data_IF_585818933819
#
_entry.id   IF_585818933819
#
_cell.length_a   1.000
_cell.length_b   1.000
_cell.length_c   1.000
_cell.angle_alpha   90.00
_cell.angle_beta   90.00
_cell.angle_gamma   90.00
#
_symmetry.space_group_name_H-M   'P 1'
#
loop_
_entity.id
_entity.type
_entity.pdbx_description
1 polymer ?
#
# COMPACT_ATOMS: atom_id res chain seq x y z
N UNK A 1 13.93 11.60 -25.95
CA UNK A 1 13.51 13.09 -25.99
C UNK A 1 12.69 13.02 -27.14
N UNK A 2 12.55 13.39 -28.22
CA UNK A 2 12.52 13.04 -29.62
C UNK A 2 11.25 11.80 -29.79
N UNK A 3 12.42 10.91 -29.44
CA UNK A 3 11.76 9.30 -29.70
C UNK A 3 10.78 8.85 -28.40
N UNK A 4 11.15 9.55 -27.24
CA UNK A 4 10.32 9.06 -26.28
C UNK A 4 8.96 9.79 -26.03
N UNK A 5 8.65 11.16 -26.84
CA UNK A 5 7.68 11.58 -27.33
C UNK A 5 6.56 10.97 -28.48
N UNK A 6 7.56 10.06 -29.40
CA UNK A 6 6.52 9.69 -30.68
C UNK A 6 6.31 8.58 -29.91
N UNK A 7 7.08 7.49 -29.25
CA UNK A 7 6.75 6.24 -28.56
C UNK A 7 5.53 6.63 -27.75
N UNK A 8 5.28 7.48 -26.81
CA UNK A 8 4.40 8.08 -26.40
C UNK A 8 2.80 8.64 -26.96
N UNK A 9 3.03 8.59 -28.27
CA UNK A 9 2.19 9.60 -29.15
C UNK A 9 1.19 8.22 -29.74
N UNK A 10 2.29 6.93 -30.28
CA UNK A 10 1.72 6.01 -31.15
C UNK A 10 0.86 4.93 -30.01
N UNK A 11 1.66 4.74 -28.17
CA UNK A 11 1.16 4.08 -27.59
C UNK A 11 -0.49 4.78 -27.14
N UNK A 12 -0.28 6.45 -26.97
CA UNK A 12 -1.63 6.98 -26.71
C UNK A 12 -3.04 6.62 -27.52
N UNK A 13 -2.17 6.62 -29.31
CA UNK A 13 -3.31 6.49 -30.13
C UNK A 13 -3.63 5.16 -30.14
N UNK A 14 -2.75 3.63 -30.23
CA UNK A 14 -3.32 2.89 -30.07
C UNK A 14 -4.25 2.19 -28.97
N UNK A 15 -3.90 2.84 -27.63
CA UNK A 15 -4.89 2.69 -26.50
C UNK A 15 -5.81 3.25 -26.99
N UNK A 16 -6.09 4.63 -27.58
CA UNK A 16 -7.47 5.65 -27.78
C UNK A 16 -8.36 4.61 -28.73
N UNK A 17 -7.87 4.19 -29.56
CA UNK A 17 -8.50 3.07 -30.78
C UNK A 17 -8.66 1.11 -30.05
N UNK A 18 -7.78 0.90 -29.28
CA UNK A 18 -8.50 -0.64 -28.72
C UNK A 18 -8.72 -0.33 -27.67
N UNK A 19 -8.85 0.72 -26.40
CA UNK A 19 -9.21 0.45 -25.59
C UNK A 19 -10.93 0.69 -25.42
N UNK A 20 -11.63 1.10 -26.27
CA UNK A 20 -13.21 0.91 -26.69
C UNK A 20 -13.61 -0.14 -26.59
N UNK A 21 -13.22 -1.27 -27.85
CA UNK A 21 -13.28 -2.58 -28.29
C UNK A 21 -13.04 -3.60 -27.49
N UNK A 22 -12.04 -3.21 -26.23
CA UNK A 22 -12.01 -4.23 -25.33
C UNK A 22 -13.05 -3.58 -24.09
N UNK A 23 -12.75 -2.77 -23.97
CA UNK A 23 -14.29 -2.69 -22.47
C UNK A 23 -15.42 -2.81 -23.35
N UNK A 24 -15.76 -3.04 -24.23
CA UNK A 24 -16.85 -3.50 -25.09
C UNK A 24 -16.95 -4.86 -24.82
N UNK A 25 -16.22 -5.38 -25.05
CA UNK A 25 -15.94 -6.65 -24.96
C UNK A 25 -16.00 -6.96 -23.75
N UNK A 26 -15.40 -6.88 -22.70
CA UNK A 26 -15.75 -7.11 -21.39
C UNK A 26 -16.65 -6.91 -20.67
N UNK A 27 -17.16 -5.57 -21.28
CA UNK A 27 -18.41 -5.33 -20.96
C UNK A 27 -19.60 -6.82 -21.21
N UNK A 28 -19.57 -6.98 -22.51
CA UNK A 28 -20.94 -7.81 -23.09
C UNK A 28 -20.30 -9.05 -22.51
N UNK A 29 -19.09 -9.64 -22.46
CA UNK A 29 -18.33 -11.44 -21.92
C UNK A 29 -19.45 -11.91 -21.12
N UNK A 30 -20.33 -10.97 -20.18
CA UNK A 30 -21.12 -11.19 -19.25
C UNK A 30 -20.32 -11.54 -17.47
N UNK A 31 -21.30 -12.37 -16.65
CA UNK A 31 -20.43 -12.45 -15.60
C UNK A 31 -19.99 -13.51 -15.28
N UNK A 32 -19.57 -14.50 -16.30
CA UNK A 32 -18.29 -15.37 -16.10
C UNK A 32 -16.98 -14.96 -16.13
N UNK A 33 -16.95 -13.85 -17.11
CA UNK A 33 -15.58 -12.88 -17.48
C UNK A 33 -15.20 -12.56 -16.36
N UNK A 34 -16.34 -11.86 -15.81
CA UNK A 34 -15.80 -11.01 -14.69
C UNK A 34 -15.13 -11.71 -13.35
N UNK A 35 -15.89 -13.03 -13.17
CA UNK A 35 -15.60 -13.59 -11.84
C UNK A 35 -14.14 -14.18 -12.28
N UNK A 36 -13.88 -14.99 -13.53
CA UNK A 36 -12.87 -15.43 -14.03
C UNK A 36 -11.04 -14.22 -13.77
N UNK A 37 -11.69 -13.24 -14.21
CA UNK A 37 -11.35 -11.63 -14.15
C UNK A 37 -10.54 -11.44 -12.69
N UNK A 38 -11.88 -11.26 -11.67
CA UNK A 38 -11.88 -11.34 -10.22
C UNK A 38 -11.15 -12.51 -9.98
N UNK A 39 -10.67 -13.51 -10.26
CA UNK A 39 -10.31 -15.01 -9.93
C UNK A 39 -8.66 -14.66 -10.02
N UNK A 40 -8.27 -14.24 -11.25
CA UNK A 40 -6.92 -14.00 -11.74
C UNK A 40 -6.37 -12.88 -10.93
N UNK A 41 -7.69 -11.69 -10.43
CA UNK A 41 -6.46 -10.37 -9.83
C UNK A 41 -6.26 -11.36 -7.99
N UNK A 42 -7.15 -11.86 -7.63
CA UNK A 42 -7.16 -12.82 -6.71
C UNK A 42 -5.59 -13.30 -6.68
N UNK A 43 -5.17 -14.26 -7.19
CA UNK A 43 -4.77 -15.08 -7.51
C UNK A 43 -3.31 -14.46 -7.74
N UNK A 44 -3.34 -13.47 -8.28
CA UNK A 44 -2.30 -12.60 -8.58
C UNK A 44 -1.50 -11.85 -7.32
N UNK A 45 -2.85 -11.06 -6.37
CA UNK A 45 -2.50 -10.59 -5.59
C UNK A 45 -1.96 -11.32 -3.97
N UNK A 46 -2.72 -12.63 -4.29
CA UNK A 46 -2.09 -13.37 -3.01
C UNK A 46 -0.95 -13.93 -3.74
N UNK A 47 -0.18 -13.97 -5.02
CA UNK A 47 1.24 -14.64 -4.96
C UNK A 47 2.10 -13.03 -4.56
N UNK A 48 1.80 -11.95 -4.97
CA UNK A 48 2.75 -11.21 -4.42
C UNK A 48 2.59 -10.72 -3.20
N UNK A 49 1.52 -11.08 -2.12
CA UNK A 49 1.87 -11.00 -0.92
C UNK A 49 2.89 -12.15 -0.11
N UNK A 50 2.47 -13.38 -0.63
CA UNK A 50 3.41 -14.42 -0.58
C UNK A 50 4.92 -14.11 -0.03
N UNK A 51 5.11 -13.35 -1.83
CA UNK A 51 6.66 -12.96 -1.86
C UNK A 51 6.89 -11.66 -1.43
N UNK A 52 6.04 -10.94 -0.45
CA UNK A 52 6.69 -10.12 0.17
C UNK A 52 6.76 -9.95 1.47
N UNK A 53 5.80 -11.36 1.86
CA UNK A 53 6.46 -12.06 3.41
C UNK A 53 7.97 -12.57 3.89
N UNK A 54 7.88 -13.49 2.14
CA UNK A 54 9.53 -13.59 2.20
C UNK A 54 10.63 -12.37 2.16
N UNK A 55 10.34 -11.20 2.15
CA UNK A 55 11.37 -10.09 1.89
C UNK A 55 11.32 -9.14 3.15
N UNK A 56 10.08 -9.75 3.99
CA UNK A 56 9.69 -8.81 5.60
C UNK A 56 10.71 -9.09 6.27
N UNK A 57 10.82 -10.68 6.03
CA UNK A 57 11.47 -11.60 7.36
C UNK A 57 13.28 -10.95 7.47
N UNK A 58 13.54 -10.45 6.17
CA UNK A 58 15.01 -10.35 6.51
C UNK A 58 15.19 -8.49 6.59
N UNK A 59 14.23 -7.61 5.94
CA UNK A 59 14.05 -6.05 5.67
C UNK A 59 13.45 -5.82 6.90
N UNK A 60 12.62 -6.28 7.72
CA UNK A 60 11.95 -5.62 8.89
C UNK A 60 13.08 -4.63 10.12
N UNK A 61 13.15 -3.33 9.85
CA UNK A 61 13.99 -2.66 11.14
C UNK A 61 12.36 -2.91 11.98
N UNK A 62 12.30 -3.57 13.75
CA UNK A 62 11.49 -3.40 14.50
C UNK A 62 10.34 -2.11 14.14
N UNK A 63 10.04 -2.70 13.86
CA UNK A 63 9.19 -1.23 13.44
C UNK A 63 8.54 -0.54 14.58
N UNK A 64 8.95 0.36 14.59
CA UNK A 64 9.09 1.72 16.57
C UNK A 64 8.02 1.55 16.66
N UNK A 65 8.11 1.24 18.21
CA UNK A 65 6.33 0.69 18.11
C UNK A 65 6.29 2.72 19.01
N UNK A 66 4.57 3.00 18.19
CA UNK A 66 4.59 4.35 18.86
C UNK A 66 3.43 4.40 19.35
N UNK A 67 3.69 5.23 20.81
CA UNK A 67 2.70 5.59 21.36
C UNK A 67 2.31 7.33 21.36
N UNK A 68 1.38 7.48 21.59
CA UNK A 68 0.39 9.04 22.12
C UNK A 68 0.92 9.49 23.47
N UNK A 69 1.67 10.82 23.36
CA UNK A 69 2.29 10.88 24.74
C UNK A 69 0.71 11.55 25.31
N UNK A 70 1.08 11.20 26.84
CA UNK A 70 -0.27 11.41 28.03
C UNK A 70 -0.28 12.94 27.87
N UNK A 71 0.47 13.57 27.93
CA UNK A 71 -0.17 14.88 28.03
C UNK A 71 -0.08 15.73 27.12
N UNK A 72 0.20 15.40 26.01
CA UNK A 72 0.05 16.41 24.89
C UNK A 72 -0.84 15.91 23.32
N UNK A 73 -0.75 14.60 23.40
CA UNK A 73 -1.74 13.89 22.66
C UNK A 73 -0.53 13.90 21.04
N UNK A 74 0.54 13.82 21.61
CA UNK A 74 1.42 13.26 19.84
C UNK A 74 1.92 11.89 20.14
N UNK A 75 2.19 11.89 18.64
CA UNK A 75 2.42 10.38 18.19
C UNK A 75 3.91 10.31 18.55
N UNK A 76 4.54 9.64 19.43
CA UNK A 76 6.08 9.53 19.69
C UNK A 76 6.46 7.85 19.62
N UNK A 77 7.67 7.32 19.45
CA UNK A 77 8.16 6.21 19.81
C UNK A 77 8.07 6.32 21.04
N UNK A 78 7.68 4.80 21.13
CA UNK A 78 7.48 4.10 22.72
C UNK A 78 9.65 4.12 23.40
N UNK A 79 10.17 4.25 22.32
CA UNK A 79 11.77 4.04 22.93
C UNK A 79 12.40 5.27 23.28
N UNK A 80 11.45 6.46 23.23
CA UNK A 80 11.75 7.86 23.35
C UNK A 80 11.89 8.00 25.00
N UNK A 81 12.96 8.59 25.56
CA UNK A 81 12.47 9.06 27.24
C UNK A 81 11.47 10.36 27.66
N UNK A 82 11.71 11.02 26.73
CA UNK A 82 10.49 12.30 26.58
C UNK A 82 10.22 12.54 25.14
N UNK A 83 8.98 13.12 25.32
CA UNK A 83 8.23 14.01 23.43
C UNK A 83 9.05 15.05 23.13
N UNK A 84 9.49 14.51 22.22
CA UNK A 84 10.07 15.57 21.62
C UNK A 84 9.09 16.92 21.28
N UNK A 85 7.94 16.76 21.45
CA UNK A 85 6.94 18.11 20.94
C UNK A 85 6.94 19.12 22.47
N UNK A 86 6.59 18.29 23.49
CA UNK A 86 6.00 18.79 24.88
C UNK A 86 7.66 18.74 25.74
N UNK A 87 8.15 17.79 25.87
CA UNK A 87 8.93 17.73 26.70
C UNK A 87 9.17 17.14 27.79
N UNK A 88 7.93 16.38 27.79
CA UNK A 88 7.14 15.62 28.58
C UNK A 88 7.99 14.20 29.29
N UNK A 89 8.17 13.41 30.11
CA UNK A 89 8.75 12.36 29.95
C UNK A 89 7.62 10.84 30.09
N UNK A 90 8.08 9.93 29.10
CA UNK A 90 7.60 8.95 28.43
C UNK A 90 7.94 7.90 29.22
N UNK A 91 7.23 8.20 30.64
CA UNK A 91 7.68 6.98 31.41
C UNK A 91 6.93 5.65 31.13
N UNK A 92 8.06 4.47 30.80
CA UNK A 92 7.34 3.00 30.24
C UNK A 92 6.74 2.73 31.23
N UNK A 93 5.17 2.30 31.32
CA UNK A 93 4.19 1.89 31.69
C UNK A 93 3.65 2.63 32.65
N UNK A 94 2.72 3.43 32.95
CA UNK A 94 1.44 3.65 33.98
C UNK A 94 0.72 2.13 33.67
N UNK A 95 0.75 0.68 34.22
CA UNK A 95 -0.05 -0.27 33.96
C UNK A 95 -0.80 0.11 35.78
N UNK A 96 -1.42 1.04 35.79
CA UNK A 96 -2.22 1.72 37.03
C UNK A 96 -3.95 1.26 36.69
N UNK A 97 -4.48 0.15 36.59
CA UNK A 97 -5.71 -0.04 36.98
C UNK A 97 -5.79 -1.29 36.94
N UNK A 98 -6.05 -2.48 37.12
CA UNK A 98 -7.54 -3.06 37.84
C UNK A 98 -6.86 -4.85 38.03
#
# INVERSE_FOLDING_TARGET
MRQDLVLASLLAGLAVAVLPAVLTFYLAAGPTMWLATGVVVAAFGVGVAYTADDRDADDAPAAAQKTNCPDCGSRVPVADAACDYCGAALDARDDDGA
#
